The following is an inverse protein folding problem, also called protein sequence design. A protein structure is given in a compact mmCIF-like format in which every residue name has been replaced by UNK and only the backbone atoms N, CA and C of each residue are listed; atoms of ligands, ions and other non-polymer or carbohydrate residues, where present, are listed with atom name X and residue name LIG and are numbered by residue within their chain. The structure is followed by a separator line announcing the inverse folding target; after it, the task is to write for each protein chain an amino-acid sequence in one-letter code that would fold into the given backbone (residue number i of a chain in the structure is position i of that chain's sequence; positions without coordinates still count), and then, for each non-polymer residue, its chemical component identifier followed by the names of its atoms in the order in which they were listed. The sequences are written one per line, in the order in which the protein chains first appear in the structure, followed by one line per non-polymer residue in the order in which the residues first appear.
data_IF_791148986805
#
_entry.id   IF_791148986805
#
_cell.length_a   1.000
_cell.length_b   1.000
_cell.length_c   1.000
_cell.angle_alpha   90.00
_cell.angle_beta   90.00
_cell.angle_gamma   90.00
#
_symmetry.space_group_name_H-M   'P 1'
#
loop_
_entity.id
_entity.type
_entity.pdbx_description
1 polymer ?
#
# COMPACT_ATOMS: atom_id res chain seq x y z
N UNK A 1 3.59 -14.69 9.80
CA UNK A 1 3.02 -15.11 8.35
C UNK A 1 3.25 -15.61 7.36
N UNK A 2 2.96 -16.89 6.82
CA UNK A 2 3.52 -17.47 5.92
C UNK A 2 2.76 -16.09 4.46
N UNK A 3 3.85 -15.55 3.95
CA UNK A 3 3.58 -14.48 2.80
C UNK A 3 2.91 -15.61 1.96
N UNK A 4 1.56 -15.96 1.79
CA UNK A 4 0.95 -16.06 0.85
C UNK A 4 1.28 -15.80 -0.77
N UNK A 5 1.54 -16.74 -1.43
CA UNK A 5 1.95 -16.24 -2.68
C UNK A 5 1.93 -14.36 -3.41
N UNK A 6 2.73 -14.14 -3.20
CA UNK A 6 2.57 -12.56 -4.00
C UNK A 6 2.52 -12.76 -5.50
N UNK A 7 2.66 -13.57 -5.71
CA UNK A 7 2.95 -13.89 -7.12
C UNK A 7 2.32 -15.56 -7.50
N UNK A 8 0.97 -15.62 -7.82
CA UNK A 8 0.22 -16.80 -7.80
C UNK A 8 0.40 -18.14 -8.51
N UNK A 9 1.85 -17.87 -8.85
CA UNK A 9 2.93 -18.75 -9.27
C UNK A 9 4.34 -19.29 -8.73
N UNK A 10 4.43 -20.53 -7.92
CA UNK A 10 5.61 -20.63 -6.99
C UNK A 10 7.17 -20.20 -8.22
N UNK A 11 6.76 -20.55 -9.68
CA UNK A 11 7.88 -20.26 -10.40
C UNK A 11 8.70 -19.25 -10.20
N UNK A 12 8.16 -17.89 -9.78
CA UNK A 12 8.49 -16.39 -9.97
C UNK A 12 8.68 -16.35 -8.56
N UNK A 13 8.87 -17.07 -7.54
CA UNK A 13 9.67 -16.93 -6.00
C UNK A 13 10.79 -16.76 -6.28
N UNK A 14 12.08 -17.72 -6.47
CA UNK A 14 13.59 -17.68 -6.98
C UNK A 14 13.83 -16.28 -7.56
N UNK A 15 13.06 -16.21 -8.56
CA UNK A 15 13.66 -14.93 -9.48
C UNK A 15 13.14 -13.50 -8.64
N UNK A 16 11.82 -13.11 -7.59
CA UNK A 16 11.66 -12.30 -7.00
C UNK A 16 12.70 -12.22 -5.45
N UNK A 17 13.22 -13.81 -4.94
CA UNK A 17 13.77 -13.66 -3.84
C UNK A 17 15.44 -13.11 -3.90
N UNK A 18 15.91 -13.39 -5.32
CA UNK A 18 17.08 -12.54 -5.78
C UNK A 18 17.22 -10.70 -5.84
N UNK A 19 16.17 -10.43 -5.94
CA UNK A 19 16.13 -8.98 -6.27
C UNK A 19 16.53 -8.33 -4.87
N UNK A 20 17.39 -6.97 -4.31
CA UNK A 20 17.80 -6.12 -3.95
C UNK A 20 16.26 -5.59 -3.09
N UNK A 21 16.80 -5.06 -1.63
CA UNK A 21 15.28 -4.85 -1.31
C UNK A 21 14.67 -3.91 -1.48
N UNK A 22 15.46 -2.79 -2.29
CA UNK A 22 15.28 -1.88 -3.22
C UNK A 22 14.07 -2.15 -4.37
N UNK A 23 14.75 -2.90 -5.04
CA UNK A 23 14.19 -3.69 -6.26
C UNK A 23 12.74 -4.40 -5.55
N UNK A 24 12.41 -5.09 -4.54
CA UNK A 24 11.26 -5.58 -4.27
C UNK A 24 10.46 -4.21 -3.63
N UNK A 25 10.99 -3.16 -3.08
CA UNK A 25 10.31 -1.50 -2.82
C UNK A 25 9.53 -1.38 -4.04
N UNK A 26 10.31 -1.45 -5.21
CA UNK A 26 9.62 -0.46 -6.34
C UNK A 26 8.87 -1.47 -6.99
N UNK A 27 8.73 -3.17 -7.10
CA UNK A 27 8.04 -3.42 -8.01
C UNK A 27 6.63 -3.65 -6.69
N UNK A 28 6.92 -3.58 -5.45
CA UNK A 28 5.40 -3.67 -5.01
C UNK A 28 5.17 -2.38 -4.62
N UNK A 29 5.40 -1.06 -4.84
CA UNK A 29 5.33 0.26 -4.94
C UNK A 29 4.63 0.51 -6.37
N UNK A 30 4.74 -0.09 -7.74
CA UNK A 30 4.39 0.30 -8.61
C UNK A 30 2.83 -0.58 -9.06
N UNK A 31 2.93 -1.72 -8.27
CA UNK A 31 1.66 -2.74 -8.21
C UNK A 31 0.90 -1.63 -7.23
N UNK A 32 1.13 -1.23 -6.06
CA UNK A 32 0.31 -0.70 -5.24
C UNK A 32 -0.43 0.67 -6.21
N UNK A 33 0.82 1.30 -6.96
CA UNK A 33 0.22 2.66 -7.74
C UNK A 33 -0.75 2.36 -8.62
N UNK A 34 -0.57 1.20 -8.98
CA UNK A 34 -1.67 1.05 -10.63
C UNK A 34 -3.34 0.93 -9.65
N UNK A 35 -3.04 0.42 -8.58
CA UNK A 35 -5.10 0.29 -7.99
C UNK A 35 -4.90 1.64 -7.32
N UNK A 36 -4.43 2.78 -7.44
CA UNK A 36 -4.72 3.97 -7.54
C UNK A 36 -5.97 4.45 -7.85
N UNK A 37 -6.74 4.25 -9.16
CA UNK A 37 -7.96 4.01 -9.24
C UNK A 37 -8.99 3.63 -8.19
N UNK A 38 -8.72 3.07 -7.19
CA UNK A 38 -9.85 2.29 -6.35
C UNK A 38 -10.06 2.95 -4.99
N UNK A 39 -8.51 3.91 -4.78
CA UNK A 39 -8.33 4.54 -3.69
C UNK A 39 -9.42 6.37 -3.83
N UNK A 40 -9.03 6.12 -5.47
CA UNK A 40 -9.84 7.70 -6.09
C UNK A 40 -11.29 7.16 -6.11
N UNK A 41 -11.71 6.19 -6.00
CA UNK A 41 -13.44 5.61 -6.06
C UNK A 41 -13.73 6.10 -5.02
N UNK A 42 -12.93 5.60 -3.60
CA UNK A 42 -13.49 5.78 -2.34
C UNK A 42 -13.58 7.13 -1.85
N UNK A 43 -12.51 7.90 -2.50
CA UNK A 43 -12.59 9.62 -1.90
C UNK A 43 -13.71 10.11 -2.45
N UNK A 44 -14.34 9.66 -3.66
CA UNK A 44 -15.18 9.98 -4.41
C UNK A 44 -16.58 9.64 -3.89
N UNK A 45 -16.76 8.31 -2.97
CA UNK A 45 -17.99 7.97 -2.45
C UNK A 45 -17.92 8.80 -1.11
N UNK A 46 -16.67 8.72 -0.59
CA UNK A 46 -17.04 8.99 1.07
C UNK A 46 -16.68 10.78 1.13
N UNK A 47 -16.49 11.19 -0.09
CA UNK A 47 -15.84 13.26 -0.33
C UNK A 47 -14.36 12.68 0.59
N UNK A 48 -13.68 11.75 0.53
CA UNK A 48 -12.12 12.03 1.55
C UNK A 48 -11.11 12.47 0.67
N UNK A 49 -10.21 12.19 0.91
CA UNK A 49 -8.66 12.24 0.10
C UNK A 49 -7.56 11.58 0.45
N UNK A 50 -7.55 10.33 0.32
CA UNK A 50 -7.04 9.37 0.53
C UNK A 50 -5.83 8.73 -0.17
N UNK A 51 -6.50 9.36 -1.39
CA UNK A 51 -5.57 9.31 -2.37
C UNK A 51 -3.65 10.33 -2.57
N UNK A 52 -4.30 11.25 -1.60
CA UNK A 52 -3.08 12.04 -1.86
C UNK A 52 -2.04 11.49 -0.69
N UNK A 53 -2.75 10.95 0.38
CA UNK A 53 -1.57 10.09 1.57
C UNK A 53 -0.91 8.99 0.59
N UNK A 54 -2.06 8.18 -0.30
CA UNK A 54 -1.52 6.88 -0.45
C UNK A 54 -0.30 6.89 -1.58
N UNK A 55 -0.54 8.36 -2.31
CA UNK A 55 0.60 8.57 -3.04
C UNK A 55 1.71 9.42 -2.79
N UNK A 56 1.87 9.68 -1.78
CA UNK A 56 2.89 10.59 -0.57
C UNK A 56 3.43 9.08 0.41
N UNK A 57 2.78 7.83 0.58
CA UNK A 57 3.30 6.85 1.15
C UNK A 57 4.31 6.42 0.29
N UNK A 58 3.74 6.49 -0.84
CA UNK A 58 4.58 5.40 -1.96
C UNK A 58 5.81 6.27 -2.51
N UNK A 59 5.42 7.21 -2.66
CA UNK A 59 6.90 7.78 -3.12
C UNK A 59 7.83 8.19 -1.41
N UNK A 60 6.85 7.84 -0.30
CA UNK A 60 8.57 7.80 1.08
C UNK A 60 8.94 6.35 0.96
N UNK A 61 8.17 5.67 0.69
CA UNK A 61 9.09 4.49 0.83
C UNK A 61 9.60 3.94 -0.40
N UNK A 62 9.86 4.73 -1.46
CA UNK A 62 10.86 4.71 -2.75
C UNK A 62 11.93 5.73 -2.32
N UNK A 63 11.79 6.78 -2.01
CA UNK A 63 12.62 7.69 -1.97
C UNK A 63 13.49 7.83 -0.72
N UNK A 64 12.93 7.59 0.31
CA UNK A 64 13.11 8.50 1.82
C UNK A 64 14.38 7.65 3.02
N UNK A 65 14.88 8.08 3.65
CA UNK A 65 14.96 7.75 4.92
C UNK A 65 14.34 7.07 6.28
N UNK A 66 14.79 6.49 7.67
CA UNK A 66 13.77 5.96 7.91
C UNK A 66 13.23 6.41 8.83
N UNK A 67 13.34 7.94 8.99
CA UNK A 67 12.84 8.92 10.19
C UNK A 67 11.22 9.17 9.10
N UNK A 68 11.58 9.86 7.93
CA UNK A 68 9.50 10.19 7.42
C UNK A 68 9.23 9.03 7.02
N UNK A 69 9.64 7.92 6.89
CA UNK A 69 9.25 6.70 6.66
C UNK A 69 8.45 6.42 7.73
N UNK A 70 8.98 6.57 8.95
CA UNK A 70 8.22 6.28 10.09
C UNK A 70 6.63 7.38 10.52
N UNK A 71 7.31 8.33 10.51
CA UNK A 71 5.96 9.28 10.46
C UNK A 71 4.86 9.17 9.77
N UNK A 72 5.03 8.91 8.51
CA UNK A 72 4.14 8.60 7.20
C UNK A 72 3.66 7.38 7.32
N UNK A 73 4.41 6.20 8.03
CA UNK A 73 3.91 4.83 8.32
C UNK A 73 2.96 5.32 9.51
N UNK A 74 3.02 5.93 10.63
CA UNK A 74 1.97 5.89 11.48
C UNK A 74 0.51 6.61 11.19
N UNK A 75 0.98 8.27 10.28
CA UNK A 75 -0.42 8.56 9.61
C UNK A 75 -1.46 7.52 9.12
N UNK A 76 -0.58 6.88 8.18
CA UNK A 76 -0.95 5.61 6.86
C UNK A 76 -2.17 4.71 7.85
N UNK A 77 -1.24 4.33 9.20
CA UNK A 77 -2.16 3.54 9.76
C UNK A 77 -3.52 4.40 10.28
N UNK A 78 -3.38 5.57 10.72
CA UNK A 78 -4.34 6.00 11.61
C UNK A 78 -5.74 6.61 10.32
N UNK A 79 -5.08 6.80 9.31
CA UNK A 79 -5.99 6.87 8.51
C UNK A 79 -6.74 5.74 8.09
N UNK A 80 -5.77 4.03 7.89
CA UNK A 80 -7.11 2.95 7.23
C UNK A 80 -8.32 3.02 7.31
N UNK A 81 -9.02 2.83 6.33
CA UNK A 81 -10.61 3.06 6.87
C UNK A 81 -11.44 2.12 6.99
N UNK A 82 -12.19 2.22 8.28
CA UNK A 82 -13.09 1.76 9.07
C UNK A 82 -14.08 0.69 7.76
N UNK A 83 -14.23 -0.42 8.04
CA UNK A 83 -14.93 -1.12 6.94
C UNK A 83 -16.20 -1.28 7.81
N UNK A 84 -16.37 -0.67 9.02
CA UNK A 84 -17.96 -0.69 9.56
C UNK A 84 -18.58 1.02 9.41
N UNK A 85 -17.64 1.52 9.29
CA UNK A 85 -18.14 3.17 9.15
C UNK A 85 -17.94 3.31 7.17
N UNK A 86 -16.87 2.84 6.37
CA UNK A 86 -17.29 2.85 5.04
C UNK A 86 -17.95 1.21 4.44
N UNK A 87 -18.79 1.08 4.65
CA UNK A 87 -19.52 -0.12 4.25
C UNK A 87 -19.38 -0.53 2.89
N UNK A 88 -19.56 0.51 1.82
CA UNK A 88 -19.06 0.14 0.40
C UNK A 88 -18.29 -0.52 0.01
N UNK A 89 -18.04 -1.10 -0.99
CA UNK A 89 -16.96 -2.06 -1.68
C UNK A 89 -15.48 -1.33 -1.46
N UNK A 90 -15.84 -0.25 -2.38
CA UNK A 90 -14.70 1.11 -2.00
C UNK A 90 -14.07 1.21 -0.89
N UNK A 91 -14.88 1.05 0.45
CA UNK A 91 -14.28 1.16 1.65
C UNK A 91 -13.19 -0.35 1.57
N UNK A 92 -13.17 -1.55 1.62
CA UNK A 92 -12.61 -3.03 1.64
C UNK A 92 -11.67 -2.18 0.90
N UNK A 93 -11.80 -2.26 0.04
CA UNK A 93 -10.81 -1.37 -1.35
C UNK A 93 -9.87 -0.87 -0.82
N UNK A 94 -10.45 0.12 -0.21
CA UNK A 94 -9.13 1.33 0.26
C UNK A 94 -8.29 0.81 1.39
N UNK A 95 -8.75 0.25 2.37
CA UNK A 95 -8.86 -0.49 3.14
C UNK A 95 -7.85 -1.39 3.32
N UNK A 96 -7.60 -2.46 2.39
CA UNK A 96 -6.85 -3.28 1.72
C UNK A 96 -5.51 -2.42 1.18
N UNK A 97 -5.50 -1.34 0.39
CA UNK A 97 -4.55 -0.96 -0.10
C UNK A 97 -3.80 -0.13 0.67
N UNK A 98 -4.19 0.43 1.85
CA UNK A 98 -3.92 1.48 2.67
C UNK A 98 -2.63 0.40 3.91
N UNK A 99 -3.66 -1.05 4.27
CA UNK A 99 -2.78 -1.92 5.18
C UNK A 99 -1.71 -2.21 4.00
N UNK A 100 -1.50 -2.69 3.12
CA UNK A 100 -0.34 -3.08 1.96
C UNK A 100 0.91 -1.79 2.20
N UNK A 101 0.35 -0.76 1.95
CA UNK A 101 1.00 0.28 1.70
C UNK A 101 1.73 0.07 3.07
N UNK A 102 0.95 0.25 4.50
CA UNK A 102 1.47 -0.03 5.74
C UNK A 102 2.34 -1.07 6.12
N UNK A 103 2.18 -1.78 5.13
CA UNK A 103 3.06 -3.13 5.32
C UNK A 103 4.28 -2.49 4.15
N UNK A 104 4.32 -2.15 3.37
CA UNK A 104 5.46 -1.18 2.67
C UNK A 104 6.67 -0.44 3.15
N UNK A 105 5.72 0.20 4.14
CA UNK A 105 6.28 0.91 4.87
C UNK A 105 7.14 0.61 5.93
N UNK A 106 6.70 -0.64 6.46
CA UNK A 106 7.11 -1.33 7.35
C UNK A 106 8.49 -2.58 6.90
N UNK A 107 8.54 -2.78 5.78
CA UNK A 107 9.18 -4.01 4.76
C UNK A 107 10.75 -3.31 4.47
#
# INVERSE_FOLDING_TARGET
MQYGLIFESAKVRPSFEILSRQQKVFIVAAYLYRQLRLIKSFDQVYSENLSELFIRGLKVAVESTSDLIRSTQEEVEDNIPDTEDFSAQEGSFAQNLMIALNYLLLF
#
